data_IF_798491058129
#
_entry.id   IF_798491058129
#
_cell.length_a   1.000
_cell.length_b   1.000
_cell.length_c   1.000
_cell.angle_alpha   90.00
_cell.angle_beta   90.00
_cell.angle_gamma   90.00
#
_symmetry.space_group_name_H-M   'P 1'
#
loop_
_entity.id
_entity.type
_entity.pdbx_description
1 polymer ?
#
# COMPACT_ATOMS: atom_id res chain seq x y z
N UNK A 1 0.84 -47.74 15.40
CA UNK A 1 0.83 -46.19 16.31
C UNK A 1 0.82 -45.39 15.37
N UNK A 2 0.26 -44.41 14.15
CA UNK A 2 0.83 -43.43 13.58
C UNK A 2 1.46 -42.02 14.35
N UNK A 3 2.72 -42.24 14.32
CA UNK A 3 3.52 -41.02 14.84
C UNK A 3 2.99 -40.04 13.61
N UNK A 4 2.79 -39.02 13.63
CA UNK A 4 2.36 -37.60 13.23
C UNK A 4 3.73 -36.42 13.64
N UNK A 5 5.28 -36.84 12.84
CA UNK A 5 5.62 -35.75 12.98
C UNK A 5 5.36 -34.93 11.93
N UNK A 6 5.13 -33.40 12.51
CA UNK A 6 5.15 -31.82 12.12
C UNK A 6 6.17 -31.49 12.02
N UNK A 7 6.53 -30.85 10.57
CA UNK A 7 7.77 -30.27 10.39
C UNK A 7 7.03 -28.58 10.13
N UNK A 8 7.51 -28.04 10.68
CA UNK A 8 7.19 -26.38 10.80
C UNK A 8 8.16 -25.92 9.71
N UNK A 9 7.81 -25.65 8.41
CA UNK A 9 8.25 -24.91 7.34
C UNK A 9 8.29 -23.14 7.68
N UNK A 10 9.04 -22.65 8.59
CA UNK A 10 9.16 -21.06 8.74
C UNK A 10 9.51 -20.78 7.43
N UNK A 11 8.08 -19.94 6.76
CA UNK A 11 8.05 -19.21 5.87
C UNK A 11 8.16 -17.86 6.10
N UNK A 12 9.14 -17.45 5.67
CA UNK A 12 10.17 -16.14 5.69
C UNK A 12 8.71 -15.44 5.01
N UNK A 13 8.26 -14.30 5.72
CA UNK A 13 7.31 -13.08 5.56
C UNK A 13 8.22 -12.54 4.68
N UNK A 14 7.52 -12.10 2.97
CA UNK A 14 8.28 -10.85 3.04
C UNK A 14 7.55 -9.85 2.57
N UNK A 15 7.97 -8.51 3.23
CA UNK A 15 7.22 -7.40 2.61
C UNK A 15 6.53 -7.43 1.51
N UNK A 16 5.27 -6.38 1.35
CA UNK A 16 4.52 -6.52 -0.12
C UNK A 16 5.33 -5.70 -0.51
N UNK A 17 5.35 -6.16 -2.65
CA UNK A 17 5.84 -5.28 -3.49
C UNK A 17 5.11 -3.88 -3.70
N UNK A 18 5.14 -2.84 -3.52
CA UNK A 18 4.02 -1.22 -3.28
C UNK A 18 4.33 -0.93 -4.80
N UNK A 19 2.96 -1.07 -5.04
CA UNK A 19 2.50 -0.76 -6.72
C UNK A 19 1.97 1.19 -6.09
N UNK A 20 2.21 2.11 -6.65
CA UNK A 20 1.86 3.23 -6.59
C UNK A 20 1.53 4.21 -7.87
N UNK A 21 0.18 3.81 -8.25
CA UNK A 21 -0.28 4.50 -8.94
C UNK A 21 -1.04 5.90 -8.84
N UNK A 22 -0.19 6.93 -9.27
CA UNK A 22 -1.20 8.57 -9.28
C UNK A 22 -0.50 9.92 -10.51
N UNK A 23 -1.28 10.44 -10.68
CA UNK A 23 -0.65 11.41 -11.63
C UNK A 23 0.58 11.94 -11.42
N UNK A 24 1.53 12.15 -12.04
CA UNK A 24 2.62 12.67 -12.38
C UNK A 24 3.02 14.43 -11.97
N UNK A 25 1.30 14.78 -12.31
CA UNK A 25 1.74 16.73 -11.94
C UNK A 25 0.42 16.77 -11.72
N UNK A 26 -0.44 17.70 -11.11
CA UNK A 26 -1.63 18.05 -10.59
C UNK A 26 -1.94 19.31 -10.33
N UNK A 27 -3.07 20.28 -10.84
CA UNK A 27 -2.91 21.42 -10.29
C UNK A 27 -3.25 21.46 -8.84
N UNK A 28 -3.29 22.88 -8.01
CA UNK A 28 -3.69 23.26 -6.65
C UNK A 28 -5.12 23.12 -7.14
N UNK A 29 -5.83 22.92 -5.76
CA UNK A 29 -7.32 22.47 -5.53
C UNK A 29 -8.13 21.39 -6.07
N UNK A 30 -7.82 20.89 -6.86
CA UNK A 30 -7.71 19.16 -8.05
C UNK A 30 -7.40 18.18 -7.00
N UNK A 31 -8.66 17.48 -7.09
CA UNK A 31 -8.84 15.94 -6.53
C UNK A 31 -7.52 15.09 -7.37
N UNK A 32 -6.82 14.19 -7.09
CA UNK A 32 -5.94 13.48 -7.45
C UNK A 32 -6.33 11.88 -6.54
N UNK A 33 -6.33 11.19 -7.85
CA UNK A 33 -6.77 9.66 -7.00
C UNK A 33 -5.09 8.80 -6.83
N UNK A 34 -5.09 8.60 -5.63
CA UNK A 34 -3.73 7.47 -5.65
C UNK A 34 -4.22 6.25 -5.28
N UNK A 35 -3.69 5.25 -5.91
CA UNK A 35 -4.57 4.15 -5.30
C UNK A 35 -2.97 2.76 -5.57
N UNK A 36 -3.25 1.70 -4.63
CA UNK A 36 -2.19 0.67 -4.32
C UNK A 36 -2.45 -0.70 -5.66
N UNK A 37 -3.39 -0.45 -6.66
CA UNK A 37 -3.42 -1.68 -7.14
C UNK A 37 -2.28 -2.49 -7.95
N UNK A 38 -2.42 -3.46 -7.87
CA UNK A 38 -0.93 -3.88 -8.60
C UNK A 38 0.28 -4.44 -7.20
N UNK A 39 -0.18 -3.87 -6.01
CA UNK A 39 0.53 -4.56 -4.61
C UNK A 39 -0.06 -6.04 -4.71
N UNK A 40 1.37 -6.22 -4.28
CA UNK A 40 1.01 -8.11 -4.00
C UNK A 40 2.10 -7.90 -2.90
N UNK A 41 1.66 -9.19 -1.90
CA UNK A 41 2.51 -9.82 -0.95
C UNK A 41 2.30 -11.21 -1.27
N UNK A 42 3.31 -11.59 -2.23
CA UNK A 42 3.11 -12.95 -2.46
C UNK A 42 3.45 -14.13 -1.76
N UNK A 43 3.45 -14.13 -0.12
CA UNK A 43 3.78 -14.83 0.84
C UNK A 43 2.98 -14.37 1.73
N UNK A 44 2.37 -13.37 2.15
CA UNK A 44 1.55 -12.85 3.43
C UNK A 44 0.20 -12.16 2.87
N UNK A 45 -0.65 -11.35 3.51
CA UNK A 45 -1.71 -10.45 2.82
C UNK A 45 -1.49 -8.88 3.63
N UNK A 46 -1.53 -8.62 2.42
CA UNK A 46 -1.60 -6.95 3.27
C UNK A 46 -2.46 -6.57 4.06
N UNK A 47 -1.55 -6.13 5.32
CA UNK A 47 -2.37 -5.76 6.52
C UNK A 47 -3.37 -4.72 6.24
N UNK A 48 -2.36 -3.47 5.61
CA UNK A 48 -2.77 -2.00 5.17
C UNK A 48 -2.27 -0.96 4.47
N UNK A 49 -2.89 0.18 4.15
CA UNK A 49 -2.31 0.91 3.21
C UNK A 49 -2.39 2.56 4.25
N UNK A 50 -1.50 2.84 3.62
CA UNK A 50 -1.13 4.27 4.15
C UNK A 50 -0.01 5.37 3.19
N UNK A 51 -1.15 6.38 3.33
CA UNK A 51 -0.60 7.40 2.31
C UNK A 51 0.21 8.76 2.76
N UNK A 52 1.35 9.10 2.57
CA UNK A 52 2.02 10.52 3.07
C UNK A 52 1.93 11.04 1.98
N UNK A 53 1.26 11.86 1.21
CA UNK A 53 1.25 13.11 0.11
C UNK A 53 2.52 14.05 0.44
N UNK A 54 3.15 14.14 1.72
CA UNK A 54 4.47 15.31 1.62
C UNK A 54 4.06 16.65 1.96
N UNK A 55 2.63 16.95 2.12
CA UNK A 55 2.38 18.50 2.72
C UNK A 55 1.81 18.39 4.14
N UNK A 56 2.00 17.15 4.54
CA UNK A 56 1.18 16.91 6.00
C UNK A 56 0.15 16.07 6.15
N UNK A 57 -0.37 15.93 4.83
CA UNK A 57 -1.66 15.49 5.01
C UNK A 57 -1.28 13.36 4.98
N UNK A 58 -2.29 13.02 5.39
CA UNK A 58 -1.75 11.39 5.00
C UNK A 58 -3.59 10.68 5.25
N UNK A 59 -3.67 9.53 4.30
CA UNK A 59 -5.12 8.63 4.01
C UNK A 59 -4.42 7.14 4.69
N UNK A 60 -5.79 6.90 4.70
CA UNK A 60 -5.78 5.12 4.91
C UNK A 60 -6.51 4.18 3.80
N UNK A 61 -6.00 3.47 3.12
CA UNK A 61 -7.19 2.68 2.30
C UNK A 61 -6.33 2.32 0.82
N UNK A 62 -7.17 1.34 0.23
CA UNK A 62 -6.51 1.28 -0.95
C UNK A 62 -6.03 2.09 -2.48
N UNK A 63 -7.41 2.90 -2.08
CA UNK A 63 -7.70 3.46 -2.93
C UNK A 63 -8.45 5.39 -2.08
N UNK A 64 -7.42 6.45 -2.37
CA UNK A 64 -7.84 7.31 -2.00
C UNK A 64 -7.54 8.54 -2.70
N UNK A 65 -8.23 10.15 -2.36
CA UNK A 65 -8.72 10.89 -3.23
C UNK A 65 -7.89 12.13 -2.29
N UNK A 66 -6.89 12.76 -2.55
CA UNK A 66 -6.13 13.93 -2.26
C UNK A 66 -6.17 15.38 -2.78
N UNK A 67 -6.32 16.79 -1.69
CA UNK A 67 -6.26 17.85 -3.05
C UNK A 67 -4.97 18.59 -2.03
N UNK A 68 -4.12 19.26 -2.52
CA UNK A 68 -2.84 19.84 -2.80
C UNK A 68 -3.49 21.19 -2.38
N UNK A 69 -3.39 21.78 -1.55
CA UNK A 69 -3.47 23.34 -1.63
C UNK A 69 -2.65 24.49 -1.80
N UNK A 70 -1.22 23.89 -2.03
CA UNK A 70 -0.01 24.68 -2.68
C UNK A 70 0.32 23.99 -3.51
N UNK A 71 1.00 24.63 -4.23
CA UNK A 71 2.01 24.40 -5.26
C UNK A 71 3.64 24.27 -4.61
N UNK A 72 3.97 23.32 -5.70
CA UNK A 72 5.40 22.66 -4.96
C UNK A 72 6.54 23.36 -5.71
#
# INVERSE_FOLDING_TARGET
>A
GTDSTSVFIQVENRPPLPAIDAPDETMTLVAVEVTAEGTLDPDGKISGYYWDFGDGAGANGWNVSHVYNTAG
#
